data_IF_282223610319
#
_entry.id   IF_282223610319
#
_cell.length_a   1.000
_cell.length_b   1.000
_cell.length_c   1.000
_cell.angle_alpha   90.00
_cell.angle_beta   90.00
_cell.angle_gamma   90.00
#
_symmetry.space_group_name_H-M   'P 1'
#
loop_
_entity.id
_entity.type
_entity.pdbx_description
1 polymer ?
#
# COMPACT_ATOMS: atom_id res chain seq x y z
N UNK A 1 1.58 30.60 -28.06
CA UNK A 1 1.36 28.90 -28.25
C UNK A 1 1.44 28.26 -26.80
N UNK A 2 0.64 27.59 -26.85
CA UNK A 2 0.39 26.59 -25.51
C UNK A 2 1.71 25.65 -25.54
N UNK A 3 2.51 25.94 -23.98
CA UNK A 3 3.28 25.17 -24.26
C UNK A 3 3.05 23.53 -23.97
N UNK A 4 3.56 22.76 -24.52
CA UNK A 4 3.04 21.19 -24.46
C UNK A 4 3.48 20.57 -22.79
N UNK A 5 2.26 20.73 -21.83
CA UNK A 5 2.59 20.03 -20.75
C UNK A 5 3.35 18.94 -20.43
N UNK A 6 3.54 17.98 -21.57
CA UNK A 6 4.61 17.26 -21.48
C UNK A 6 5.82 17.48 -21.69
N UNK A 7 5.92 18.79 -21.99
CA UNK A 7 7.39 19.06 -22.40
C UNK A 7 8.80 18.98 -20.76
N UNK A 8 7.49 19.94 -19.98
CA UNK A 8 7.96 19.42 -18.83
C UNK A 8 9.02 18.17 -18.02
N UNK A 9 8.06 17.33 -18.44
CA UNK A 9 8.69 16.14 -17.80
C UNK A 9 9.51 15.02 -18.47
N UNK A 10 9.95 15.77 -19.88
CA UNK A 10 10.89 15.24 -20.80
C UNK A 10 12.39 15.95 -19.78
N UNK A 11 12.67 16.15 -19.06
CA UNK A 11 13.88 17.19 -18.46
C UNK A 11 14.22 17.22 -17.24
N UNK A 12 13.29 16.42 -16.01
CA UNK A 12 14.05 15.63 -15.01
C UNK A 12 14.78 14.76 -15.01
N UNK A 13 15.99 15.03 -14.33
CA UNK A 13 17.26 14.74 -14.05
C UNK A 13 16.87 12.86 -14.24
N UNK A 14 16.71 12.29 -14.60
CA UNK A 14 16.66 10.83 -13.98
C UNK A 14 17.65 10.92 -13.34
N UNK A 15 17.61 10.77 -12.00
CA UNK A 15 17.88 10.72 -10.75
C UNK A 15 18.24 9.53 -10.47
N UNK A 16 18.97 8.33 -11.82
CA UNK A 16 18.65 6.66 -11.39
C UNK A 16 19.45 6.77 -9.97
N UNK A 17 18.77 7.03 -8.98
CA UNK A 17 19.24 5.94 -7.82
C UNK A 17 19.27 4.63 -8.38
N UNK A 18 20.67 4.38 -8.10
CA UNK A 18 20.68 2.84 -8.26
C UNK A 18 20.11 2.04 -7.25
N UNK A 19 19.36 1.43 -7.63
CA UNK A 19 17.93 0.78 -7.08
C UNK A 19 18.60 -0.14 -6.11
N UNK A 20 19.07 -0.34 -4.29
CA UNK A 20 19.84 -1.67 -4.35
C UNK A 20 18.97 -2.88 -4.09
N UNK A 21 18.74 -3.64 -4.79
CA UNK A 21 18.19 -4.73 -4.94
C UNK A 21 18.37 -6.03 -3.69
N UNK A 22 19.82 -5.43 -3.25
CA UNK A 22 19.78 -6.43 -1.70
C UNK A 22 18.69 -6.42 -0.75
N UNK A 23 17.81 -4.73 -0.99
CA UNK A 23 17.38 -4.41 0.07
C UNK A 23 15.56 -5.03 -0.77
N UNK A 24 14.91 -5.63 0.13
CA UNK A 24 13.58 -6.09 0.00
C UNK A 24 12.67 -5.02 0.17
N UNK A 25 11.67 -4.24 -0.70
CA UNK A 25 10.55 -3.57 -0.07
C UNK A 25 9.92 -4.17 0.60
N UNK A 26 9.39 -3.87 1.92
CA UNK A 26 8.77 -4.33 3.12
C UNK A 26 7.16 -3.90 2.87
N UNK A 27 6.36 -4.67 2.37
CA UNK A 27 4.94 -4.60 2.13
C UNK A 27 3.69 -4.87 2.92
N UNK A 28 2.83 -4.18 3.57
CA UNK A 28 1.43 -4.50 4.16
C UNK A 28 0.45 -4.37 3.11
N UNK A 29 -0.49 -4.88 3.57
CA UNK A 29 -2.02 -5.29 3.12
C UNK A 29 -2.36 -4.79 4.30
N UNK A 30 -3.51 -3.92 3.82
CA UNK A 30 -4.81 -2.91 4.84
C UNK A 30 -6.07 -3.72 3.88
N UNK A 31 -6.87 -4.38 4.55
CA UNK A 31 -8.36 -5.07 4.42
C UNK A 31 -7.79 -6.40 3.59
N UNK A 32 -8.17 -7.04 3.52
CA UNK A 32 -7.94 -8.61 2.89
C UNK A 32 -9.27 -9.13 1.94
N UNK A 33 -9.94 -8.47 1.33
CA UNK A 33 -11.04 -8.61 0.39
C UNK A 33 -11.01 -9.05 -0.95
N UNK A 34 -11.97 -9.24 -1.70
CA UNK A 34 -11.19 -9.61 -3.16
C UNK A 34 -10.01 -9.01 -3.78
N UNK A 35 -10.39 -7.38 -3.57
CA UNK A 35 -9.10 -7.00 -4.56
C UNK A 35 -7.41 -7.10 -4.10
N UNK A 36 -7.81 -7.36 -2.81
CA UNK A 36 -6.58 -7.77 -1.70
C UNK A 36 -5.33 -9.08 -2.49
N UNK A 37 -6.34 -9.57 -3.23
CA UNK A 37 -5.67 -11.24 -3.87
C UNK A 37 -4.96 -10.44 -5.09
N UNK A 38 -5.77 -9.74 -5.66
CA UNK A 38 -4.75 -9.07 -7.11
C UNK A 38 -3.32 -8.60 -6.52
N UNK A 39 -3.33 -7.77 -5.31
CA UNK A 39 -2.29 -7.04 -4.87
C UNK A 39 -1.52 -8.18 -4.42
N UNK A 40 -1.86 -8.74 -3.60
CA UNK A 40 -0.64 -10.21 -3.41
C UNK A 40 -0.06 -11.09 -4.71
N UNK A 41 -1.35 -11.46 -5.44
CA UNK A 41 -0.52 -11.86 -6.67
C UNK A 41 0.64 -11.33 -7.72
N UNK A 42 0.47 -10.11 -7.77
CA UNK A 42 1.20 -8.94 -8.34
C UNK A 42 2.71 -9.03 -7.35
N UNK A 43 2.63 -8.80 -5.99
CA UNK A 43 3.94 -8.47 -5.03
C UNK A 43 5.09 -10.13 -5.19
N UNK A 44 3.75 -11.07 -5.14
CA UNK A 44 4.66 -12.33 -5.27
C UNK A 44 5.62 -12.55 -6.53
N UNK A 45 5.36 -12.23 -7.44
CA UNK A 45 6.24 -11.76 -8.96
C UNK A 45 6.82 -11.00 -8.70
N UNK A 46 7.14 -9.51 -7.97
CA UNK A 46 8.47 -9.16 -7.45
C UNK A 46 9.10 -9.49 -6.61
N UNK A 47 10.47 -9.85 -6.99
CA UNK A 47 12.03 -10.18 -6.45
C UNK A 47 12.09 -9.72 -5.33
N UNK A 48 12.06 -8.16 -5.57
CA UNK A 48 12.39 -7.29 -4.42
C UNK A 48 11.33 -6.93 -3.69
N UNK A 49 10.04 -7.16 -3.54
CA UNK A 49 8.76 -6.96 -2.80
C UNK A 49 9.06 -8.07 -1.66
N UNK A 50 8.89 -7.66 -0.60
CA UNK A 50 8.19 -8.71 0.48
C UNK A 50 6.89 -8.31 1.64
N UNK A 51 5.84 -9.19 1.13
CA UNK A 51 5.21 -9.08 2.13
C UNK A 51 5.04 -9.61 3.71
N UNK A 52 5.14 -8.53 4.71
CA UNK A 52 5.67 -8.80 6.00
C UNK A 52 4.52 -8.48 6.73
N UNK A 53 3.36 -7.78 6.44
CA UNK A 53 2.45 -7.64 7.57
C UNK A 53 1.03 -7.68 7.05
N UNK A 54 -0.31 -7.97 7.57
CA UNK A 54 -1.79 -7.70 6.64
C UNK A 54 -2.36 -7.52 8.22
N UNK A 55 -3.28 -6.65 7.52
CA UNK A 55 -4.42 -6.20 9.23
C UNK A 55 -5.72 -6.63 7.91
N UNK A 56 -6.74 -6.88 9.21
CA UNK A 56 -8.24 -6.85 8.88
C UNK A 56 -9.04 -6.79 9.68
N UNK A 57 -10.36 -5.86 9.93
CA UNK A 57 -11.33 -5.38 11.16
C UNK A 57 -11.81 -7.10 11.87
N UNK A 58 -12.13 -7.55 10.75
CA UNK A 58 -12.41 -8.95 10.89
C UNK A 58 -11.43 -9.84 11.52
N UNK A 59 -11.68 -10.35 12.75
CA UNK A 59 -10.80 -11.65 13.61
C UNK A 59 -10.77 -12.89 12.38
N UNK A 60 -9.53 -13.20 12.50
CA UNK A 60 -9.06 -14.64 12.01
C UNK A 60 -9.24 -14.12 10.06
N UNK A 61 -9.58 -13.24 9.67
CA UNK A 61 -10.01 -12.87 7.87
C UNK A 61 -8.34 -12.74 7.31
N UNK A 62 -7.86 -12.36 7.88
CA UNK A 62 -6.05 -12.04 7.46
C UNK A 62 -5.57 -13.11 7.23
N UNK A 63 -5.26 -13.75 8.66
CA UNK A 63 -4.86 -15.06 8.46
C UNK A 63 -4.91 -16.15 7.59
N UNK A 64 -6.52 -16.08 7.44
CA UNK A 64 -6.94 -17.17 6.45
C UNK A 64 -6.66 -16.58 4.65
N UNK A 65 -6.79 -15.41 4.48
CA UNK A 65 -6.67 -15.26 3.47
C UNK A 65 -5.28 -14.97 2.88
N UNK A 66 -4.51 -14.98 3.58
CA UNK A 66 -2.40 -14.97 3.31
C UNK A 66 -2.42 -17.14 3.80
N UNK A 67 -3.61 -17.76 4.55
CA UNK A 67 -2.95 -19.29 4.13
C UNK A 67 -3.49 -19.42 2.78
N UNK A 68 -4.69 -19.21 2.24
CA UNK A 68 -4.86 -19.47 0.97
C UNK A 68 -4.53 -18.78 -0.08
N UNK A 69 -3.91 -17.81 -0.01
CA UNK A 69 -2.94 -17.14 -1.16
C UNK A 69 -1.44 -17.78 -1.47
N UNK A 70 -0.84 -18.49 -0.31
CA UNK A 70 0.67 -18.91 0.20
C UNK A 70 1.52 -18.11 0.70
N UNK A 71 1.07 -16.95 1.52
CA UNK A 71 1.76 -15.92 2.34
C UNK A 71 2.20 -16.10 2.98
N UNK A 72 3.37 -15.94 3.31
CA UNK A 72 4.23 -16.84 4.95
C UNK A 72 4.88 -15.74 5.39
N UNK A 73 5.38 -16.12 6.86
CA UNK A 73 6.19 -14.99 7.36
C UNK A 73 5.61 -13.71 7.89
N UNK A 74 4.37 -14.00 7.77
CA UNK A 74 3.52 -12.43 7.74
C UNK A 74 2.98 -12.20 9.13
N UNK A 75 3.15 -11.06 9.82
CA UNK A 75 2.35 -10.43 10.58
C UNK A 75 0.99 -9.85 10.63
N UNK A 76 0.26 -10.51 11.92
CA UNK A 76 -1.29 -9.94 11.67
C UNK A 76 -1.59 -8.88 12.80
N UNK A 77 -2.93 -7.81 12.41
CA UNK A 77 -2.86 -6.98 13.35
C UNK A 77 -4.11 -6.68 12.90
N UNK A 78 -5.43 -6.35 13.58
CA UNK A 78 -6.30 -6.04 13.97
C UNK A 78 -7.15 -4.59 13.22
N UNK A 79 -6.27 -3.98 12.83
CA UNK A 79 -5.74 -2.65 12.28
C UNK A 79 -5.23 -2.21 11.16
N UNK A 80 -5.26 -1.16 10.70
CA UNK A 80 -4.59 -0.47 10.13
C UNK A 80 -3.33 0.29 10.77
N UNK A 81 -4.21 0.82 11.63
CA UNK A 81 -3.27 1.62 12.71
C UNK A 81 -2.01 0.66 13.70
N UNK A 82 -2.64 -0.24 13.95
CA UNK A 82 -1.60 -0.76 14.65
C UNK A 82 -0.22 -1.77 13.66
N UNK A 83 -0.60 -2.32 12.64
CA UNK A 83 0.13 -2.39 11.43
C UNK A 83 1.13 -0.94 11.22
N UNK A 84 0.92 0.08 10.99
CA UNK A 84 1.54 0.92 10.54
C UNK A 84 2.54 1.34 11.94
N UNK A 85 2.01 1.44 13.38
CA UNK A 85 2.81 2.17 14.57
C UNK A 85 3.87 0.80 15.01
N UNK A 86 3.65 -0.63 14.20
CA UNK A 86 4.33 -1.64 14.32
C UNK A 86 5.96 -0.90 13.42
N UNK A 87 6.02 -0.24 12.90
CA UNK A 87 7.30 0.24 12.18
C UNK A 87 8.29 -0.65 11.12
N UNK A 88 7.53 -1.81 10.53
CA UNK A 88 8.19 -2.89 9.98
C UNK A 88 7.44 -2.66 8.47
N UNK A 89 7.08 -1.39 7.87
CA UNK A 89 6.27 -1.92 6.69
C UNK A 89 7.10 -0.23 5.82
N UNK A 90 7.84 -0.32 4.67
CA UNK A 90 7.83 0.79 4.03
C UNK A 90 6.36 1.31 2.90
N UNK A 91 5.70 0.30 2.69
CA UNK A 91 4.74 0.83 1.85
C UNK A 91 3.59 -0.26 1.86
N UNK A 92 1.93 0.13 2.12
CA UNK A 92 1.19 -0.43 2.02
C UNK A 92 0.13 -0.29 1.41
N UNK A 93 -0.88 -1.43 1.32
CA UNK A 93 -1.77 -1.19 -0.16
C UNK A 93 -2.80 -1.16 0.96
N UNK A 94 -3.30 -0.47 0.29
CA UNK A 94 -5.11 -0.04 0.83
C UNK A 94 -6.21 -0.67 -0.08
N UNK A 95 -7.17 -2.07 0.66
CA UNK A 95 -7.70 -3.04 -0.12
C UNK A 95 -8.95 -2.75 0.54
N UNK A 96 -9.31 -1.67 1.58
CA UNK A 96 -10.65 -1.60 2.10
C UNK A 96 -11.49 -1.17 1.43
N UNK A 97 -12.69 -1.13 2.65
CA UNK A 97 -13.96 -0.52 2.05
C UNK A 97 -13.67 0.87 1.53
N UNK A 98 -14.49 1.53 0.41
CA UNK A 98 -14.23 3.04 0.06
C UNK A 98 -14.78 3.87 0.89
N UNK A 99 -15.32 3.80 2.17
CA UNK A 99 -15.32 4.99 2.79
C UNK A 99 -14.16 4.77 4.04
N UNK A 100 -13.37 4.39 4.04
CA UNK A 100 -11.91 3.74 4.71
C UNK A 100 -10.72 4.30 4.05
N UNK A 101 -10.94 4.42 2.81
CA UNK A 101 -9.67 4.88 1.87
C UNK A 101 -8.86 6.12 2.76
N UNK A 102 -9.55 7.01 2.83
CA UNK A 102 -8.89 8.05 3.09
C UNK A 102 -8.29 8.01 4.49
N UNK A 103 -8.96 7.20 5.47
CA UNK A 103 -8.45 7.36 6.94
C UNK A 103 -7.00 6.41 7.26
N UNK A 104 -7.06 5.35 6.48
CA UNK A 104 -6.10 4.26 6.21
C UNK A 104 -4.63 4.69 5.71
N UNK A 105 -5.23 5.45 4.47
CA UNK A 105 -3.95 6.48 3.38
C UNK A 105 -3.67 7.33 4.52
N UNK A 106 -4.35 8.47 4.83
CA UNK A 106 -3.75 10.04 5.32
C UNK A 106 -2.65 8.92 7.05
N UNK A 107 -3.39 8.24 7.86
CA UNK A 107 -2.27 7.95 8.61
C UNK A 107 -1.50 7.26 8.10
N UNK A 108 -1.10 6.50 7.24
CA UNK A 108 -0.11 5.73 6.67
C UNK A 108 1.18 7.04 6.47
N UNK A 109 0.79 7.83 5.04
CA UNK A 109 1.31 9.25 4.82
C UNK A 109 1.97 9.81 5.98
N UNK A 110 0.62 10.27 7.06
CA UNK A 110 1.57 10.39 8.52
C UNK A 110 2.63 10.03 8.87
N UNK A 111 2.50 8.68 8.83
CA UNK A 111 3.83 7.48 9.60
C UNK A 111 4.99 7.76 8.50
N UNK A 112 4.93 8.41 7.43
CA UNK A 112 6.09 7.84 6.42
C UNK A 112 6.03 6.96 5.76
N UNK A 113 4.79 6.20 5.89
CA UNK A 113 4.50 4.64 4.89
C UNK A 113 4.15 5.11 3.49
N UNK A 114 4.91 4.95 2.53
CA UNK A 114 4.44 4.67 1.11
C UNK A 114 2.80 4.22 0.89
N UNK A 115 1.81 4.22 0.07
CA UNK A 115 0.48 4.24 -0.05
C UNK A 115 0.49 3.56 -1.54
N UNK A 116 -0.12 2.28 -1.95
CA UNK A 116 -0.78 1.69 -2.94
C UNK A 116 -2.07 2.08 -2.68
N UNK A 117 -2.88 2.68 -2.94
CA UNK A 117 -4.89 2.93 -2.56
C UNK A 117 -5.21 2.57 -3.80
N UNK A 118 -6.24 1.54 -3.45
CA UNK A 118 -7.18 0.92 -4.44
C UNK A 118 -8.13 2.54 -4.88
N UNK A 119 -8.64 1.95 -5.84
CA UNK A 119 -10.23 2.51 -7.03
C UNK A 119 -11.39 2.88 -5.71
N UNK A 120 -11.93 4.33 -5.53
CA UNK A 120 -12.03 4.82 -5.43
C UNK A 120 -11.23 5.33 -4.87
N UNK A 121 -10.15 6.74 -4.78
CA UNK A 121 -9.24 7.53 -3.68
C UNK A 121 -9.96 7.70 -2.64
N UNK A 122 -11.51 8.42 -2.79
CA UNK A 122 -11.62 8.75 -1.49
C UNK A 122 -12.99 8.56 -1.82
N UNK A 123 -14.35 9.40 -0.76
CA UNK A 123 -16.00 9.61 -1.11
C UNK A 123 -16.14 11.09 -0.98
N UNK A 124 -15.41 11.64 -1.33
CA UNK A 124 -15.52 13.82 -0.75
C UNK A 124 -14.28 14.16 -1.26
N UNK A 125 -14.61 14.69 -1.30
CA UNK A 125 -13.77 16.58 -1.93
C UNK A 125 -12.63 16.78 -1.10
N UNK A 126 -13.42 16.61 0.34
CA UNK A 126 -12.88 17.02 1.34
C UNK A 126 -11.51 15.85 1.76
N UNK A 127 -11.66 15.04 1.86
CA UNK A 127 -11.05 13.56 1.72
C UNK A 127 -9.93 13.45 0.94
N UNK A 128 -9.86 14.08 -0.36
CA UNK A 128 -9.44 14.14 -1.76
C UNK A 128 -8.25 15.23 -1.33
N UNK A 129 -8.61 16.56 -0.73
CA UNK A 129 -7.40 17.26 -0.27
C UNK A 129 -6.67 16.93 0.34
N UNK A 130 -7.44 16.11 1.54
CA UNK A 130 -6.27 15.93 3.02
C UNK A 130 -5.55 14.59 2.46
N UNK A 131 -5.47 14.03 1.45
CA UNK A 131 -4.74 12.76 1.36
C UNK A 131 -3.47 13.53 0.19
N UNK A 132 -4.13 14.62 -0.53
CA UNK A 132 -3.04 15.43 -1.07
C UNK A 132 -1.76 15.94 -0.35
#
# INVERSE_FOLDING_TARGET
>A
MAENILDKFKDAPADEKVRDYSKKIKVGIIGTGWIAEAHVKAYQKCPDVEIVAAADLVPGKAEAFCERYGVENVKFYPSHKELIDAGECDAVSVCTYNATHAECTIYALEHNVSVLLEKPMCVTLEEAVAIC
#
